data_IF_175964866131
#
_entry.id   IF_175964866131
#
_cell.length_a   1.000
_cell.length_b   1.000
_cell.length_c   1.000
_cell.angle_alpha   90.00
_cell.angle_beta   90.00
_cell.angle_gamma   90.00
#
_symmetry.space_group_name_H-M   'P 1'
#
loop_
_entity.id
_entity.type
_entity.pdbx_description
1 polymer ?
#
# COMPACT_ATOMS: atom_id res chain seq x y z
N UNK A 1 11.27 -8.45 -11.00
CA UNK A 1 10.21 -9.33 -10.13
C UNK A 1 9.73 -8.75 -9.34
N UNK A 2 8.60 -9.38 -9.68
CA UNK A 2 7.17 -8.93 -9.35
C UNK A 2 7.16 -9.65 -7.51
N UNK A 3 6.50 -8.53 -6.69
CA UNK A 3 6.25 -8.88 -5.63
C UNK A 3 5.06 -9.30 -4.78
N UNK A 4 3.43 -8.48 -5.75
CA UNK A 4 2.45 -8.71 -5.01
C UNK A 4 1.30 -8.79 -5.96
N UNK A 5 0.16 -9.19 -6.04
CA UNK A 5 -1.10 -9.28 -6.32
C UNK A 5 -1.67 -8.37 -6.00
N UNK A 6 -3.04 -7.58 -6.46
CA UNK A 6 -3.77 -7.32 -6.62
C UNK A 6 -5.45 -8.20 -6.70
N UNK A 7 -6.02 -8.38 -5.68
CA UNK A 7 -7.10 -9.17 -5.42
C UNK A 7 -8.69 -8.57 -5.58
N UNK A 8 -9.14 -8.63 -6.36
CA UNK A 8 -10.54 -7.49 -6.57
C UNK A 8 -11.44 -8.18 -5.27
N UNK A 9 -12.70 -6.99 -5.48
CA UNK A 9 -13.67 -7.32 -4.06
C UNK A 9 -14.84 -8.58 -4.50
N UNK A 10 -14.74 -8.86 -5.96
CA UNK A 10 -15.62 -9.84 -6.33
C UNK A 10 -15.01 -11.14 -6.01
N UNK A 11 -13.60 -11.29 -6.07
CA UNK A 11 -12.94 -12.31 -5.91
C UNK A 11 -12.35 -12.70 -4.14
N UNK A 12 -12.41 -11.77 -3.76
CA UNK A 12 -12.06 -11.70 -2.05
C UNK A 12 -13.61 -12.08 -1.56
N UNK A 13 -14.84 -11.55 -2.22
CA UNK A 13 -16.06 -12.23 -1.69
C UNK A 13 -16.20 -13.60 -1.25
N UNK A 14 -16.01 -13.98 -2.67
CA UNK A 14 -15.96 -15.70 -3.04
C UNK A 14 -15.44 -16.48 -2.16
N UNK A 15 -13.62 -16.29 -2.12
CA UNK A 15 -12.85 -16.57 -1.00
C UNK A 15 -13.09 -16.61 0.33
N UNK A 16 -13.64 -15.81 0.74
CA UNK A 16 -14.80 -15.77 2.00
C UNK A 16 -15.91 -16.38 1.93
N UNK A 17 -16.51 -16.76 1.07
CA UNK A 17 -17.92 -17.34 1.14
C UNK A 17 -17.57 -18.65 0.74
N UNK A 18 -16.59 -18.87 0.46
CA UNK A 18 -16.16 -20.58 0.49
C UNK A 18 -15.16 -20.79 1.51
N UNK A 19 -14.81 -20.28 2.62
CA UNK A 19 -14.57 -20.51 3.80
C UNK A 19 -13.03 -20.35 3.34
N UNK A 20 -12.44 -20.25 2.26
CA UNK A 20 -10.85 -20.63 1.25
C UNK A 20 -9.92 -19.31 2.02
N UNK A 21 -10.50 -18.35 2.49
CA UNK A 21 -9.49 -17.24 3.26
C UNK A 21 -9.08 -17.82 4.42
N UNK A 22 -9.83 -17.71 5.35
CA UNK A 22 -10.02 -18.26 6.60
C UNK A 22 -9.13 -19.90 7.02
N UNK A 23 -9.27 -20.92 5.91
CA UNK A 23 -8.29 -22.00 5.83
C UNK A 23 -7.05 -21.50 5.57
N UNK A 24 -6.75 -20.45 4.73
CA UNK A 24 -5.49 -19.97 4.33
C UNK A 24 -4.99 -19.43 5.93
N UNK A 25 -5.58 -18.32 6.23
CA UNK A 25 -5.21 -17.68 7.56
C UNK A 25 -4.39 -18.91 8.55
N UNK A 26 -5.48 -19.95 9.06
CA UNK A 26 -5.53 -20.97 9.93
C UNK A 26 -4.14 -21.92 9.25
N UNK A 27 -3.67 -22.22 8.46
CA UNK A 27 -2.51 -23.07 7.84
C UNK A 27 -1.48 -22.25 7.85
N UNK A 28 -1.11 -20.74 8.11
CA UNK A 28 -0.15 -19.73 7.88
C UNK A 28 1.24 -20.82 9.47
N UNK A 29 0.74 -21.59 9.71
CA UNK A 29 2.06 -22.32 10.95
C UNK A 29 2.28 -23.43 10.12
N UNK A 30 2.35 -23.94 9.14
CA UNK A 30 3.07 -24.94 8.67
C UNK A 30 3.22 -25.19 7.38
N UNK A 31 3.84 -25.29 6.80
CA UNK A 31 3.60 -25.78 5.33
C UNK A 31 4.93 -26.84 5.03
N UNK A 32 4.92 -28.00 5.28
CA UNK A 32 5.42 -29.05 5.09
C UNK A 32 4.43 -30.42 4.65
N UNK A 33 4.65 -30.11 3.55
CA UNK A 33 3.99 -31.31 2.43
C UNK A 33 4.47 -30.87 1.00
N UNK A 34 5.40 -31.02 0.80
CA UNK A 34 5.86 -30.81 -0.76
C UNK A 34 6.31 -31.92 -1.55
N UNK A 35 6.26 -33.15 -1.35
CA UNK A 35 6.55 -34.22 -2.25
C UNK A 35 5.83 -35.14 -2.24
N UNK A 36 5.26 -35.32 -3.56
CA UNK A 36 4.80 -36.87 -3.99
C UNK A 36 3.24 -36.75 -4.18
N UNK A 37 2.38 -36.16 -4.24
CA UNK A 37 1.09 -36.44 -3.89
C UNK A 37 0.74 -35.97 -5.45
N UNK A 38 0.26 -36.65 -6.62
CA UNK A 38 -0.27 -36.28 -7.60
C UNK A 38 -1.43 -35.59 -8.18
N UNK A 39 -1.32 -34.62 -7.40
CA UNK A 39 -2.42 -33.23 -7.72
C UNK A 39 -2.78 -33.29 -8.99
N UNK A 40 -1.99 -33.15 -10.53
CA UNK A 40 -2.51 -32.89 -11.87
C UNK A 40 -2.55 -34.32 -12.13
N UNK A 41 -2.85 -35.17 -11.59
CA UNK A 41 -3.40 -36.84 -12.17
C UNK A 41 -4.69 -37.31 -11.76
N UNK A 42 -5.12 -36.07 -11.47
CA UNK A 42 -6.82 -36.18 -10.94
C UNK A 42 -7.30 -35.11 -12.04
N UNK A 43 -7.70 -34.18 -12.83
CA UNK A 43 -7.85 -33.48 -13.82
C UNK A 43 -9.14 -34.14 -14.33
N UNK A 44 -9.90 -33.34 -14.55
CA UNK A 44 -11.13 -33.80 -14.82
C UNK A 44 -10.98 -34.13 -16.08
N UNK A 45 -11.68 -35.06 -17.31
CA UNK A 45 -11.50 -35.23 -18.46
C UNK A 45 -12.08 -34.34 -19.40
N UNK A 46 -12.17 -33.73 -18.95
CA UNK A 46 -13.14 -32.12 -19.69
C UNK A 46 -12.63 -31.48 -19.89
N UNK A 47 -11.59 -31.00 -18.82
CA UNK A 47 -10.89 -29.73 -19.39
C UNK A 47 -9.22 -30.24 -19.35
N UNK A 48 -8.72 -31.88 -19.27
CA UNK A 48 -7.55 -31.77 -18.98
C UNK A 48 -6.73 -31.60 -20.58
N UNK A 49 -7.55 -31.41 -21.65
CA UNK A 49 -6.66 -31.23 -22.96
C UNK A 49 -6.45 -29.70 -23.31
N UNK A 50 -7.60 -28.91 -22.61
CA UNK A 50 -7.49 -27.30 -23.27
C UNK A 50 -6.46 -26.72 -22.25
N UNK A 51 -6.51 -27.44 -20.46
CA UNK A 51 -5.77 -26.79 -19.37
C UNK A 51 -3.81 -27.23 -19.81
N UNK A 52 -3.73 -28.44 -20.54
CA UNK A 52 -2.81 -29.09 -20.68
C UNK A 52 -2.29 -27.98 -21.88
N UNK A 53 -2.90 -27.79 -22.51
CA UNK A 53 -2.59 -27.20 -24.05
C UNK A 53 -2.27 -25.28 -23.60
N UNK A 54 -3.44 -24.93 -22.86
CA UNK A 54 -3.08 -23.51 -22.09
C UNK A 54 -1.35 -23.20 -21.45
N UNK A 55 -1.29 -24.01 -20.07
CA UNK A 55 -0.34 -24.13 -19.70
C UNK A 55 0.69 -24.71 -20.24
N UNK A 56 1.19 -25.93 -21.04
CA UNK A 56 1.94 -25.65 -22.19
C UNK A 56 2.53 -24.14 -22.80
N UNK A 57 1.58 -23.89 -23.46
CA UNK A 57 2.02 -22.48 -24.65
C UNK A 57 2.40 -21.54 -23.37
N UNK A 58 1.66 -21.17 -21.92
CA UNK A 58 2.33 -20.35 -21.13
C UNK A 58 3.95 -20.95 -21.16
N UNK A 59 4.36 -21.91 -20.61
CA UNK A 59 5.54 -22.40 -20.34
C UNK A 59 6.28 -22.20 -21.81
N UNK A 60 5.81 -22.91 -23.08
CA UNK A 60 6.82 -22.53 -24.06
C UNK A 60 7.26 -21.08 -24.65
N UNK A 61 6.62 -20.09 -24.21
CA UNK A 61 6.42 -18.99 -24.53
C UNK A 61 7.32 -18.18 -23.74
N UNK A 62 7.22 -18.57 -22.02
CA UNK A 62 8.41 -18.13 -20.82
C UNK A 62 9.32 -18.08 -21.48
N UNK A 63 9.83 -19.20 -22.27
CA UNK A 63 11.24 -19.98 -22.32
C UNK A 63 11.48 -19.13 -23.92
N UNK A 64 10.97 -18.47 -24.77
CA UNK A 64 11.10 -17.87 -25.75
C UNK A 64 11.40 -16.16 -25.59
N UNK A 65 12.55 -15.85 -26.14
CA UNK A 65 12.30 -14.41 -26.55
C UNK A 65 11.51 -13.97 -27.84
N UNK A 66 10.60 -14.66 -27.79
CA UNK A 66 9.88 -14.06 -29.31
C UNK A 66 8.52 -13.72 -29.24
N UNK A 67 7.82 -14.05 -27.81
CA UNK A 67 6.19 -14.17 -27.69
C UNK A 67 5.60 -12.63 -26.64
N UNK A 68 4.71 -12.65 -26.87
CA UNK A 68 3.86 -11.30 -26.40
C UNK A 68 2.86 -11.76 -25.42
N UNK A 69 2.89 -12.49 -24.43
CA UNK A 69 1.91 -12.56 -23.11
C UNK A 69 1.99 -11.92 -22.39
N UNK A 70 0.91 -11.02 -22.53
CA UNK A 70 0.63 -10.42 -21.48
C UNK A 70 -0.57 -9.77 -20.73
N UNK A 71 -0.58 -9.53 -19.31
CA UNK A 71 -1.32 -9.05 -18.58
C UNK A 71 -2.25 -7.82 -19.44
N UNK A 72 -3.32 -7.84 -19.63
CA UNK A 72 -3.63 -6.83 -20.42
C UNK A 72 -4.78 -6.14 -19.18
N UNK A 73 -4.87 -4.35 -18.84
CA UNK A 73 -5.88 -4.08 -17.56
C UNK A 73 -5.94 -2.95 -18.67
N UNK A 74 -7.31 -2.72 -18.24
CA UNK A 74 -7.67 -1.83 -19.21
C UNK A 74 -8.30 -0.61 -18.27
N UNK A 75 -7.54 0.64 -17.94
CA UNK A 75 -7.48 1.77 -16.97
C UNK A 75 -8.02 2.71 -17.83
N UNK A 76 -8.17 3.65 -17.00
CA UNK A 76 -9.31 5.07 -17.75
C UNK A 76 -8.28 5.99 -18.66
N UNK A 77 -6.82 5.84 -18.49
CA UNK A 77 -5.99 6.47 -19.10
C UNK A 77 -5.54 5.50 -20.76
N UNK A 78 -6.10 4.09 -20.33
CA UNK A 78 -5.83 3.38 -21.62
C UNK A 78 -5.19 2.05 -21.10
N UNK A 79 -5.17 1.26 -22.23
CA UNK A 79 -4.82 -0.46 -21.93
C UNK A 79 -2.74 -0.31 -21.71
N UNK A 80 -2.92 -1.17 -20.07
CA UNK A 80 -1.90 -1.54 -19.93
C UNK A 80 -1.05 -2.69 -20.23
N UNK A 81 -0.20 -3.09 -21.10
CA UNK A 81 0.13 -4.40 -20.96
C UNK A 81 1.34 -4.79 -20.15
N UNK A 82 1.36 -5.61 -19.20
CA UNK A 82 2.31 -6.28 -18.36
C UNK A 82 3.00 -7.37 -18.47
N UNK A 83 4.07 -8.02 -19.08
CA UNK A 83 4.81 -9.25 -19.11
C UNK A 83 4.50 -10.15 -18.67
N UNK A 84 4.06 -11.14 -19.06
CA UNK A 84 4.29 -12.32 -18.05
C UNK A 84 5.68 -12.52 -17.78
N UNK A 85 5.76 -13.38 -16.16
CA UNK A 85 6.90 -14.00 -15.59
C UNK A 85 6.74 -15.75 -14.97
N UNK A 86 7.74 -15.84 -14.66
CA UNK A 86 7.94 -17.30 -14.18
C UNK A 86 6.52 -17.54 -13.07
N UNK A 87 6.56 -16.27 -12.02
CA UNK A 87 5.25 -16.72 -10.89
C UNK A 87 3.93 -16.59 -11.52
N UNK A 88 3.86 -15.80 -12.69
CA UNK A 88 2.34 -15.88 -13.49
C UNK A 88 2.10 -17.39 -13.60
N UNK A 89 3.40 -18.39 -13.86
CA UNK A 89 3.09 -19.97 -14.34
C UNK A 89 2.52 -20.59 -13.31
N UNK A 90 3.73 -20.44 -11.68
CA UNK A 90 2.54 -21.12 -10.65
C UNK A 90 2.02 -20.58 -10.18
N UNK A 91 1.48 -19.18 -10.63
CA UNK A 91 -0.46 -19.23 -10.20
C UNK A 91 -0.96 -20.00 -11.21
N UNK A 92 -0.96 -20.06 -12.27
CA UNK A 92 -2.07 -20.26 -13.36
C UNK A 92 -2.32 -21.54 -13.65
N UNK A 93 -1.07 -22.43 -12.97
CA UNK A 93 -0.63 -24.12 -13.38
C UNK A 93 -1.65 -24.51 -11.83
N UNK A 94 -1.74 -23.35 -10.65
CA UNK A 94 -2.23 -24.12 -9.43
C UNK A 94 -1.00 -24.35 -8.73
N UNK A 95 -0.18 -24.63 -9.08
CA UNK A 95 1.20 -25.35 -8.39
C UNK A 95 1.12 -24.75 -6.82
N UNK A 96 0.67 -22.80 -6.79
CA UNK A 96 1.01 -22.61 -5.61
C UNK A 96 -0.55 -23.10 -4.62
N UNK A 97 -1.58 -22.86 -5.93
CA UNK A 97 -2.54 -23.59 -5.41
C UNK A 97 -2.84 -24.49 -4.57
N UNK A 98 -1.97 -25.69 -5.04
CA UNK A 98 -2.00 -27.33 -4.49
C UNK A 98 -1.25 -27.22 -3.35
N UNK A 99 -0.28 -26.29 -2.76
CA UNK A 99 -0.09 -26.21 -1.38
C UNK A 99 -1.08 -26.00 -0.68
N UNK A 100 -2.76 -26.11 -0.78
CA UNK A 100 -3.75 -25.90 0.39
C UNK A 100 -4.38 -26.52 0.02
N UNK A 101 -4.74 -26.57 -1.20
CA UNK A 101 -5.88 -27.43 -2.03
C UNK A 101 -5.68 -28.77 -2.19
N UNK A 102 -6.62 -29.90 -1.88
CA UNK A 102 -7.17 -30.85 -1.88
C UNK A 102 -6.87 -31.04 -3.45
N UNK A 103 -6.36 -32.60 -4.14
CA UNK A 103 -6.86 -32.33 -5.72
C UNK A 103 -7.91 -32.43 -6.32
N UNK A 104 -9.30 -32.76 -5.63
CA UNK A 104 -10.86 -32.43 -5.78
C UNK A 104 -11.15 -30.91 -6.08
N UNK A 105 -10.55 -30.23 -4.88
CA UNK A 105 -10.77 -29.36 -4.81
C UNK A 105 -10.21 -28.04 -5.78
N UNK A 106 -8.82 -28.38 -6.37
CA UNK A 106 -8.01 -27.70 -7.50
C UNK A 106 -9.21 -27.59 -8.81
N UNK A 107 -9.83 -28.46 -8.87
CA UNK A 107 -10.84 -28.60 -10.07
C UNK A 107 -12.29 -27.92 -9.69
N UNK A 108 -12.37 -28.01 -8.88
CA UNK A 108 -13.92 -27.67 -8.39
C UNK A 108 -14.32 -25.88 -7.91
N UNK A 109 -13.50 -25.04 -9.46
CA UNK A 109 -13.45 -23.56 -9.35
C UNK A 109 -14.84 -23.29 -8.87
N UNK A 110 -16.20 -24.39 -9.81
CA UNK A 110 -17.43 -23.52 -9.88
C UNK A 110 -17.92 -23.64 -8.53
N UNK A 111 -17.58 -24.64 -7.80
CA UNK A 111 -18.46 -25.09 -6.18
C UNK A 111 -18.16 -23.58 -5.36
N UNK A 112 -16.87 -22.59 -5.82
CA UNK A 112 -16.31 -21.64 -5.33
C UNK A 112 -17.26 -20.25 -6.29
N UNK A 113 -17.88 -20.38 -6.62
CA UNK A 113 -17.97 -19.31 -7.63
C UNK A 113 -17.59 -18.87 -8.28
N UNK A 114 -16.75 -19.61 -9.19
CA UNK A 114 -15.65 -18.85 -10.18
C UNK A 114 -15.92 -19.41 -11.59
N UNK A 115 -15.44 -18.52 -12.21
CA UNK A 115 -15.87 -18.60 -13.98
C UNK A 115 -15.32 -19.42 -14.66
N UNK A 116 -13.50 -19.57 -14.24
CA UNK A 116 -12.73 -20.20 -14.83
C UNK A 116 -12.01 -20.71 -13.64
N UNK A 117 -11.20 -21.96 -14.65
CA UNK A 117 -10.02 -22.58 -13.69
C UNK A 117 -8.58 -21.74 -13.10
N UNK A 118 -8.58 -20.88 -14.36
CA UNK A 118 -7.85 -20.06 -13.98
C UNK A 118 -7.91 -18.55 -13.12
N UNK A 119 -9.35 -18.06 -13.48
CA UNK A 119 -9.37 -17.32 -12.93
C UNK A 119 -9.30 -17.70 -10.60
N UNK A 120 -9.55 -19.26 -10.78
CA UNK A 120 -9.68 -19.15 -9.42
C UNK A 120 -8.23 -20.19 -8.81
N UNK A 121 -7.31 -20.55 -9.61
CA UNK A 121 -5.87 -21.12 -9.68
C UNK A 121 -5.79 -19.95 -9.47
N UNK A 122 -5.35 -19.14 -9.89
CA UNK A 122 -4.61 -17.62 -9.97
C UNK A 122 -5.24 -16.58 -8.81
N UNK A 123 -6.25 -16.82 -8.26
CA UNK A 123 -6.85 -15.65 -7.64
C UNK A 123 -6.41 -16.41 -6.03
N UNK A 124 -6.41 -17.74 -6.13
CA UNK A 124 -6.40 -18.40 -4.51
C UNK A 124 -4.63 -18.63 -4.65
N UNK A 125 -4.06 -18.72 -5.73
CA UNK A 125 -2.43 -18.95 -5.25
C UNK A 125 -2.15 -17.24 -5.46
N UNK A 126 -3.09 -16.10 -5.97
CA UNK A 126 -2.62 -15.02 -5.35
C UNK A 126 -2.58 -14.52 -3.88
N UNK A 127 -3.78 -15.07 -3.24
CA UNK A 127 -3.86 -14.60 -1.84
C UNK A 127 -2.56 -15.38 -1.12
N UNK A 128 -2.08 -17.27 -1.53
CA UNK A 128 -1.14 -17.35 -0.94
C UNK A 128 0.02 -16.90 -0.97
N UNK A 129 0.12 -16.32 -1.86
CA UNK A 129 1.29 -15.42 -2.18
C UNK A 129 1.71 -14.36 -1.21
N UNK A 130 0.53 -13.16 -1.27
CA UNK A 130 0.57 -12.07 -0.72
C UNK A 130 0.40 -11.93 0.60
N UNK A 131 -0.17 -13.18 1.20
CA UNK A 131 -0.36 -13.69 2.52
C UNK A 131 1.14 -13.95 3.13
N UNK A 132 2.21 -14.86 2.02
CA UNK A 132 3.39 -14.72 3.26
C UNK A 132 4.35 -13.57 3.33
N UNK A 133 4.33 -12.52 2.89
CA UNK A 133 4.74 -11.19 3.15
C UNK A 133 4.16 -10.77 4.21
N UNK A 134 3.03 -11.33 5.17
CA UNK A 134 2.52 -10.54 6.06
C UNK A 134 2.94 -10.67 7.30
N UNK A 135 3.91 -11.55 7.60
CA UNK A 135 4.76 -12.05 8.92
C UNK A 135 5.21 -11.24 9.53
N UNK A 136 5.96 -9.75 9.18
CA UNK A 136 5.96 -9.09 9.79
C UNK A 136 5.12 -7.34 9.85
N UNK A 137 5.56 -7.46 11.72
CA UNK A 137 4.46 -6.21 12.29
C UNK A 137 4.08 -5.37 11.20
N UNK A 138 2.69 -5.58 10.89
CA UNK A 138 1.46 -4.79 10.03
C UNK A 138 1.76 -3.41 10.41
N UNK A 139 1.92 -2.18 9.55
CA UNK A 139 1.64 -0.94 9.99
C UNK A 139 -0.09 -0.67 9.77
N UNK A 140 -0.37 0.73 9.84
CA UNK A 140 -1.70 1.10 9.60
C UNK A 140 -2.13 1.00 7.89
N UNK A 141 -3.37 0.69 8.00
CA UNK A 141 -3.83 0.33 6.72
C UNK A 141 -5.21 0.51 6.59
N UNK A 142 -5.67 1.67 5.69
CA UNK A 142 -7.14 1.70 5.49
C UNK A 142 -7.62 2.04 4.25
N UNK A 143 -8.51 1.60 3.71
CA UNK A 143 -9.37 1.75 2.48
C UNK A 143 -10.06 3.49 2.04
N UNK A 144 -9.69 3.62 0.90
CA UNK A 144 -10.64 5.26 0.65
C UNK A 144 -10.60 4.96 -1.03
N UNK A 145 -11.68 5.86 -1.62
CA UNK A 145 -11.81 6.21 -3.08
C UNK A 145 -11.85 7.60 -2.79
N UNK A 146 -11.03 7.85 -4.50
CA UNK A 146 -10.70 9.57 -4.81
C UNK A 146 -10.24 9.44 -6.51
N UNK A 147 -11.51 10.51 -6.74
CA UNK A 147 -11.54 10.42 -8.19
C UNK A 147 -12.00 9.41 -9.05
N UNK A 148 -12.81 8.34 -8.02
CA UNK A 148 -13.32 6.99 -8.97
C UNK A 148 -12.06 5.78 -8.91
N UNK A 149 -11.16 6.06 -8.16
CA UNK A 149 -10.00 4.56 -8.01
C UNK A 149 -10.53 4.61 -6.66
N UNK A 150 -10.07 3.36 -6.40
CA UNK A 150 -9.55 2.69 -4.95
C UNK A 150 -8.59 2.68 -4.26
N UNK A 151 -8.04 3.01 -3.12
CA UNK A 151 -6.44 3.13 -2.98
C UNK A 151 -6.66 2.27 -1.48
N UNK A 152 -5.76 0.99 -1.42
CA UNK A 152 -5.24 0.85 0.33
C UNK A 152 -3.72 1.88 0.19
N UNK A 153 -4.31 2.71 1.54
CA UNK A 153 -2.79 3.66 2.16
C UNK A 153 -2.64 2.55 3.14
N UNK A 154 -1.13 2.25 3.79
CA UNK A 154 -0.47 1.99 4.79
C UNK A 154 0.55 2.65 5.25
N UNK A 155 0.49 3.12 6.29
CA UNK A 155 1.67 3.84 7.56
C UNK A 155 2.42 3.01 7.97
N UNK A 156 4.15 2.42 7.60
CA UNK A 156 4.56 1.40 7.91
C UNK A 156 6.00 1.91 8.59
N UNK A 157 7.02 0.33 8.69
CA UNK A 157 8.29 0.80 8.88
C UNK A 157 8.73 -0.46 7.88
N UNK A 158 10.55 0.56 7.07
CA UNK A 158 10.94 -0.45 6.63
C UNK A 158 11.91 -1.64 7.84
N UNK A 159 12.51 -2.56 7.18
CA UNK A 159 13.56 -3.37 8.10
C UNK A 159 14.36 -2.64 8.89
N UNK A 160 14.77 -1.35 8.20
CA UNK A 160 15.94 -0.60 9.16
C UNK A 160 14.92 0.34 10.03
N UNK A 161 13.83 0.48 10.12
CA UNK A 161 13.01 1.32 10.72
C UNK A 161 12.25 2.52 10.15
N UNK A 162 12.86 3.21 9.02
CA UNK A 162 12.97 3.94 8.11
C UNK A 162 10.68 4.17 7.84
N UNK A 163 10.58 5.29 7.89
CA UNK A 163 9.21 5.62 7.54
C UNK A 163 8.86 5.11 6.27
N UNK A 164 7.70 4.26 5.91
CA UNK A 164 7.72 4.10 5.03
C UNK A 164 5.70 4.51 4.23
N UNK A 165 5.27 5.17 3.83
CA UNK A 165 3.88 5.44 3.31
C UNK A 165 3.52 4.92 1.97
N UNK A 166 2.98 3.97 1.45
CA UNK A 166 2.26 3.19 0.32
C UNK A 166 0.60 3.59 0.42
N UNK A 167 0.45 3.91 -0.84
CA UNK A 167 -0.46 4.59 -1.49
C UNK A 167 -0.68 3.38 -2.75
N UNK A 168 -1.57 2.01 -2.96
CA UNK A 168 -1.61 1.11 -3.47
C UNK A 168 -3.01 1.46 -4.36
N UNK A 169 -3.25 1.71 -5.97
CA UNK A 169 -4.33 1.81 -6.08
C UNK A 169 -5.02 -0.21 -6.47
N UNK A 170 -5.91 -0.28 -5.97
CA UNK A 170 -6.62 -1.34 -6.12
C UNK A 170 -7.90 -1.48 -6.48
N UNK A 171 -8.09 -0.60 -7.63
CA UNK A 171 -9.24 -0.67 -8.23
C UNK A 171 -9.41 -1.81 -9.25
N UNK A 172 -10.95 -1.95 -9.52
CA UNK A 172 -11.42 -3.79 -9.82
C UNK A 172 -11.41 -3.39 -11.21
N UNK A 173 -10.56 -2.84 -12.17
CA UNK A 173 -10.36 -2.80 -13.66
C UNK A 173 -10.38 -3.98 -14.53
N UNK A 174 -10.85 -3.90 -15.53
CA UNK A 174 -11.34 -4.55 -16.66
C UNK A 174 -9.61 -5.58 -16.96
N UNK A 175 -9.53 -6.65 -16.55
CA UNK A 175 -8.22 -7.81 -16.84
C UNK A 175 -8.81 -8.53 -16.97
N UNK A 176 -7.64 -9.11 -18.03
CA UNK A 176 -7.06 -10.21 -19.29
C UNK A 176 -5.82 -11.00 -17.97
N UNK A 177 -6.08 -12.27 -17.67
CA UNK A 177 -5.13 -12.88 -17.96
C UNK A 177 -4.18 -13.54 -19.30
N UNK A 178 -2.47 -13.57 -18.76
CA UNK A 178 -2.04 -13.78 -20.31
C UNK A 178 -2.43 -14.87 -21.22
N UNK A 179 -3.76 -15.58 -20.58
CA UNK A 179 -4.15 -16.82 -21.19
C UNK A 179 -5.49 -16.02 -22.09
N UNK A 180 -5.95 -14.85 -21.95
CA UNK A 180 -7.07 -14.42 -22.22
C UNK A 180 -7.85 -14.01 -21.41
N UNK A 181 -8.34 -14.99 -20.63
CA UNK A 181 -9.08 -15.03 -19.65
C UNK A 181 -9.84 -13.74 -18.88
N UNK A 182 -10.78 -13.33 -18.70
CA UNK A 182 -11.14 -11.89 -17.91
C UNK A 182 -11.57 -12.86 -16.36
N UNK A 183 -10.59 -11.77 -15.72
CA UNK A 183 -10.26 -12.50 -14.06
C UNK A 183 -10.56 -11.29 -12.94
N UNK A 184 -10.59 -11.32 -12.23
CA UNK A 184 -10.66 -10.38 -10.75
C UNK A 184 -9.21 -10.49 -10.08
N UNK A 185 -8.06 -10.67 -10.50
CA UNK A 185 -7.01 -10.33 -10.19
C UNK A 185 -6.12 -9.91 -10.48
N UNK A 186 -5.04 -9.26 -10.53
CA UNK A 186 -3.69 -9.00 -11.39
C UNK A 186 -2.61 -8.67 -10.88
N UNK A 187 -1.29 -8.69 -11.45
CA UNK A 187 0.04 -8.34 -10.71
C UNK A 187 -0.48 -6.81 -10.38
N UNK A 188 0.56 -6.68 -9.22
CA UNK A 188 0.43 -4.85 -8.72
C UNK A 188 1.49 -4.61 -9.65
N UNK A 189 0.81 -3.20 -10.55
CA UNK A 189 1.85 -2.77 -11.23
C UNK A 189 2.80 -1.75 -10.19
N UNK A 190 4.25 -1.35 -11.04
CA UNK A 190 5.13 0.07 -10.50
C UNK A 190 4.19 1.17 -10.40
N UNK A 191 3.57 1.24 -11.26
CA UNK A 191 2.33 2.45 -11.64
C UNK A 191 1.13 2.37 -10.48
N UNK A 192 0.86 0.96 -9.86
CA UNK A 192 0.39 1.26 -9.07
C UNK A 192 0.47 1.64 -7.54
N UNK A 193 1.50 1.43 -7.38
CA UNK A 193 1.85 1.79 -5.86
C UNK A 193 2.75 3.02 -5.78
N UNK A 194 2.82 4.21 -5.18
CA UNK A 194 3.47 5.02 -4.64
C UNK A 194 3.71 5.34 -3.76
N UNK A 195 5.08 5.73 -3.06
CA UNK A 195 5.50 5.19 -1.84
C UNK A 195 6.07 6.60 -1.13
N UNK A 196 6.12 7.33 -0.34
CA UNK A 196 6.85 8.14 0.79
C UNK A 196 7.44 7.42 1.86
N UNK A 197 9.31 7.51 1.10
CA UNK A 197 10.14 7.01 1.88
C UNK A 197 10.89 7.53 2.64
N UNK A 198 10.87 8.21 3.86
CA UNK A 198 11.87 8.96 4.94
C UNK A 198 12.47 8.48 5.41
N UNK A 199 13.98 9.11 5.34
CA UNK A 199 15.15 8.13 5.72
C UNK A 199 14.95 8.72 7.38
N UNK A 200 15.35 7.85 8.43
CA UNK A 200 15.41 8.44 10.27
C UNK A 200 14.37 9.03 10.48
N UNK A 201 13.95 9.45 11.64
CA UNK A 201 13.19 9.09 12.86
C UNK A 201 12.37 11.00 12.15
N UNK A 202 12.08 11.11 10.26
CA UNK A 202 11.82 11.24 10.07
C UNK A 202 9.67 11.99 10.39
N UNK A 203 9.20 11.15 11.17
CA UNK A 203 7.88 11.01 11.24
C UNK A 203 7.19 12.42 12.18
N UNK A 204 8.42 12.71 13.00
CA UNK A 204 8.08 14.02 13.94
C UNK A 204 8.02 14.74 12.83
N UNK A 205 8.56 15.06 12.01
CA UNK A 205 8.53 16.04 10.99
C UNK A 205 7.05 16.06 9.82
N UNK A 206 7.36 14.88 9.66
CA UNK A 206 6.16 14.64 9.08
C UNK A 206 4.68 15.12 9.61
N UNK A 207 4.55 14.76 11.02
CA UNK A 207 3.54 14.90 11.86
C UNK A 207 2.89 16.35 12.31
N UNK A 208 4.71 17.17 11.91
CA UNK A 208 4.14 18.39 12.43
C UNK A 208 3.62 19.64 11.06
N UNK A 209 4.21 18.26 9.92
CA UNK A 209 3.57 19.11 8.12
C UNK A 209 1.91 18.92 8.53
N UNK A 210 1.61 17.81 8.84
CA UNK A 210 0.75 17.05 8.69
C UNK A 210 -0.30 18.37 9.99
N UNK A 211 -0.06 18.66 11.06
CA UNK A 211 -0.81 20.02 11.72
C UNK A 211 -0.75 20.86 11.22
N UNK A 212 0.52 20.97 10.61
CA UNK A 212 0.53 22.88 9.93
C UNK A 212 -0.73 22.56 8.70
N UNK A 213 -1.20 21.72 7.88
CA UNK A 213 -1.85 21.45 6.67
C UNK A 213 -3.29 21.40 7.61
N UNK A 214 -3.50 20.84 8.67
CA UNK A 214 -4.81 20.98 8.65
C UNK A 214 -5.51 22.58 9.43
N UNK A 215 -4.32 23.22 10.14
CA UNK A 215 -4.02 24.17 10.83
C UNK A 215 -4.36 25.67 9.28
N UNK A 216 -3.56 25.33 8.69
CA UNK A 216 -3.50 26.64 7.08
C UNK A 216 -5.22 26.12 6.30
N UNK A 217 -5.77 24.94 6.22
CA UNK A 217 -6.57 24.47 5.86
C UNK A 217 -7.86 24.16 6.50
N UNK A 218 -7.89 24.67 7.52
CA UNK A 218 -8.99 24.88 8.62
C UNK A 218 -9.99 23.26 8.31
N UNK A 219 -8.98 21.89 8.19
CA UNK A 219 -9.45 20.94 8.33
C UNK A 219 -10.04 20.35 10.00
N UNK A 220 -11.24 20.13 9.43
CA UNK A 220 -11.98 19.36 10.86
C UNK A 220 -11.27 17.89 10.76
N UNK A 221 -10.49 17.69 11.97
CA UNK A 221 -10.07 16.42 12.58
C UNK A 221 -10.94 16.10 13.90
N UNK A 222 -11.46 14.81 13.87
CA UNK A 222 -11.86 14.17 14.94
C UNK A 222 -11.17 13.93 16.08
N UNK A 223 -9.48 13.24 15.52
CA UNK A 223 -8.48 13.05 16.31
C UNK A 223 -8.03 14.79 17.21
N UNK A 224 -7.86 15.21 16.44
CA UNK A 224 -7.78 16.67 16.87
C UNK A 224 -8.49 17.35 17.59
N UNK A 225 -9.75 17.18 17.82
CA UNK A 225 -10.56 18.09 18.79
C UNK A 225 -10.34 17.87 19.82
N UNK A 226 -10.79 19.16 21.00
CA UNK A 226 -10.68 19.16 21.82
C UNK A 226 -8.96 19.14 22.33
N UNK A 227 -8.14 19.80 21.68
CA UNK A 227 -6.70 19.64 21.42
C UNK A 227 -6.03 18.01 21.44
N UNK A 228 -7.02 17.19 21.09
CA UNK A 228 -6.61 15.50 21.08
C UNK A 228 -6.92 15.00 22.44
N UNK A 229 -7.60 15.61 23.20
CA UNK A 229 -7.24 14.96 24.91
C UNK A 229 -8.00 13.62 25.17
N UNK A 230 -9.11 13.36 24.12
CA UNK A 230 -9.67 11.87 23.94
C UNK A 230 -8.44 11.43 23.41
N UNK A 231 -7.93 11.15 21.89
CA UNK A 231 -6.62 10.87 21.39
C UNK A 231 -6.06 10.24 22.07
N UNK A 232 -5.20 10.79 23.14
CA UNK A 232 -3.95 11.10 23.45
C UNK A 232 -4.25 10.60 25.16
N UNK A 233 -5.24 10.13 25.60
CA UNK A 233 -6.20 9.24 26.97
C UNK A 233 -6.09 8.21 26.28
N UNK A 234 -6.63 7.94 24.29
CA UNK A 234 -6.82 6.45 24.39
C UNK A 234 -5.18 5.61 24.04
N UNK A 235 -4.18 6.56 23.09
CA UNK A 235 -2.74 6.13 22.70
C UNK A 235 -2.28 5.82 24.37
N UNK A 236 -2.69 6.50 25.24
CA UNK A 236 -1.71 5.98 26.53
C UNK A 236 -1.83 4.98 27.40
N UNK A 237 -2.81 4.33 26.73
CA UNK A 237 -3.90 2.51 26.99
C UNK A 237 -2.95 1.58 25.88
N UNK A 238 -2.21 2.39 24.51
CA UNK A 238 -1.67 1.13 23.65
C UNK A 238 -0.23 0.21 24.34
N UNK A 239 0.07 -0.53 24.25
CA UNK A 239 1.53 -1.27 24.58
C UNK A 239 1.94 -0.85 23.30
N UNK A 240 3.52 0.17 23.94
CA UNK A 240 4.48 0.86 23.36
C UNK A 240 5.52 -0.76 23.34
N UNK A 241 5.76 -1.12 22.05
CA UNK A 241 6.87 -1.39 21.87
C UNK A 241 8.18 -0.43 21.32
N UNK A 242 9.52 -0.48 21.85
CA UNK A 242 10.44 0.36 21.96
C UNK A 242 11.13 -0.55 20.09
N UNK A 243 11.04 -0.10 18.51
CA UNK A 243 11.52 -0.50 17.81
C UNK A 243 13.42 -0.73 18.21
N UNK A 244 14.01 -1.79 17.42
CA UNK A 244 15.49 -2.05 17.56
C UNK A 244 16.12 -0.06 16.97
N UNK A 245 15.54 -0.04 16.13
CA UNK A 245 16.41 1.66 15.59
C UNK A 245 15.70 2.69 16.24
N UNK A 246 14.26 2.51 17.07
CA UNK A 246 13.97 4.04 17.95
C UNK A 246 14.91 4.31 19.07
N UNK A 247 14.67 5.38 19.02
CA UNK A 247 15.01 6.78 19.88
C UNK A 247 13.67 6.46 21.02
N UNK A 248 14.79 5.85 22.44
CA UNK A 248 13.96 5.89 23.83
C UNK A 248 13.31 6.74 24.18
N UNK A 249 13.09 8.34 23.59
CA UNK A 249 12.66 9.66 23.22
C UNK A 249 13.86 10.55 24.17
N UNK A 250 15.10 10.27 23.63
CA UNK A 250 16.07 11.10 24.40
C UNK A 250 16.69 12.10 23.03
N UNK A 251 15.98 11.97 21.73
CA UNK A 251 16.00 12.54 20.67
C UNK A 251 15.84 14.42 21.13
N UNK A 252 15.86 14.79 19.81
CA UNK A 252 16.20 16.51 19.84
C UNK A 252 14.69 17.23 20.84
N UNK A 253 15.18 18.01 20.81
CA UNK A 253 14.08 19.31 21.49
C UNK A 253 12.67 19.17 20.65
N UNK A 254 11.80 18.72 21.17
CA UNK A 254 10.32 18.97 20.14
C UNK A 254 9.87 20.36 19.63
N UNK A 255 10.60 21.60 19.97
CA UNK A 255 10.65 22.85 19.25
C UNK A 255 11.43 23.06 18.25
N UNK A 256 12.02 21.87 17.88
CA UNK A 256 13.17 22.01 16.73
C UNK A 256 12.49 21.84 15.53
N UNK A 257 11.45 20.75 15.70
CA UNK A 257 10.36 20.22 14.88
C UNK A 257 9.23 21.39 14.02
N UNK A 258 8.97 22.01 15.10
CA UNK A 258 8.10 23.44 14.67
C UNK A 258 8.83 24.36 14.47
N UNK A 259 10.08 24.61 13.96
CA UNK A 259 10.91 25.91 13.67
C UNK A 259 10.52 26.82 12.19
N UNK A 260 9.84 26.10 11.09
CA UNK A 260 9.17 25.96 10.06
C UNK A 260 7.35 26.14 10.03
N UNK A 261 6.99 26.33 11.62
CA UNK A 261 5.65 25.71 11.45
C UNK A 261 5.17 27.22 11.03
N UNK A 262 5.84 28.40 11.29
CA UNK A 262 5.10 29.84 11.00
C UNK A 262 5.05 30.15 9.32
N UNK A 263 5.66 29.46 8.99
CA UNK A 263 5.44 29.76 7.52
C UNK A 263 4.66 28.53 6.66
N UNK A 264 4.09 29.25 5.43
CA UNK A 264 2.52 28.67 5.25
C UNK A 264 2.98 27.71 4.18
N UNK A 265 2.51 26.04 4.15
CA UNK A 265 2.69 25.40 3.14
C UNK A 265 2.16 25.77 1.61
N UNK A 266 3.11 25.69 0.26
CA UNK A 266 2.71 26.51 -0.73
C UNK A 266 1.56 25.59 -1.02
N UNK A 267 0.55 26.89 -1.07
CA UNK A 267 -0.53 26.12 -1.85
C UNK A 267 -0.84 26.76 -3.16
N UNK A 268 -1.56 26.21 -4.12
CA UNK A 268 -2.10 25.95 -5.89
C UNK A 268 -3.56 26.34 -5.53
N UNK A 269 -4.03 27.28 -7.06
CA UNK A 269 -4.92 27.85 -7.72
C UNK A 269 -5.74 27.25 -8.47
N UNK A 270 -6.88 27.45 -9.02
CA UNK A 270 -7.74 26.60 -10.25
C UNK A 270 -6.77 26.42 -11.29
N UNK A 271 -5.65 26.95 -11.31
CA UNK A 271 -4.84 26.84 -12.79
C UNK A 271 -3.91 26.37 -12.50
N UNK A 272 -3.33 25.84 -11.02
CA UNK A 272 -2.65 25.40 -10.27
C UNK A 272 -0.88 26.11 -10.74
N UNK A 273 -1.09 27.34 -10.20
CA UNK A 273 -0.41 27.90 -10.03
C UNK A 273 -0.46 28.87 -8.65
N UNK A 274 1.09 28.89 -8.45
CA UNK A 274 1.07 29.14 -6.49
C UNK A 274 0.33 30.34 -6.43
N UNK A 275 -0.13 30.45 -5.00
CA UNK A 275 -0.80 31.18 -4.55
C UNK A 275 0.34 31.75 -3.43
N UNK A 276 0.75 33.26 -3.77
CA UNK A 276 1.54 33.89 -2.61
C UNK A 276 2.78 34.09 -2.97
N UNK A 277 4.01 34.52 -2.09
CA UNK A 277 5.37 34.60 -3.11
C UNK A 277 5.93 32.89 -2.71
N UNK A 278 5.62 32.68 -1.77
CA UNK A 278 6.35 31.21 -1.49
C UNK A 278 6.44 30.50 -1.96
N UNK A 279 7.52 30.44 -3.13
CA UNK A 279 8.12 29.22 -4.15
C UNK A 279 8.43 27.72 -3.40
N UNK A 280 8.20 27.66 -2.05
CA UNK A 280 9.12 26.26 -1.91
C UNK A 280 7.83 26.20 -0.40
N UNK A 281 8.42 23.98 -0.35
CA UNK A 281 8.10 23.72 0.92
C UNK A 281 9.08 24.41 2.12
N UNK A 282 8.47 24.53 3.29
CA UNK A 282 9.24 25.03 4.00
C UNK A 282 10.11 23.63 4.91
N UNK A 283 9.54 22.01 4.74
CA UNK A 283 9.72 21.40 5.10
C UNK A 283 9.82 20.18 4.40
N UNK A 284 11.00 19.55 3.67
CA UNK A 284 11.25 18.29 3.05
C UNK A 284 11.39 17.24 3.71
N UNK A 285 10.61 16.16 3.29
CA UNK A 285 10.61 14.63 4.02
C UNK A 285 12.28 14.16 3.49
N UNK A 286 12.88 14.28 4.39
CA UNK A 286 14.50 13.57 3.77
C UNK A 286 14.52 11.72 3.29
N UNK A 287 14.82 11.67 2.16
CA UNK A 287 15.32 10.24 1.98
C UNK A 287 16.34 9.65 2.15
N UNK A 288 16.99 8.25 1.76
CA UNK A 288 18.17 7.49 1.55
C UNK A 288 18.99 8.33 0.89
N UNK A 289 19.02 9.25 -0.36
CA UNK A 289 19.76 9.33 -1.61
C UNK A 289 19.82 10.74 -1.65
N UNK A 290 19.83 11.47 -0.89
CA UNK A 290 19.98 13.36 -1.02
C UNK A 290 18.87 13.47 -1.75
N UNK A 291 17.88 13.04 -1.99
CA UNK A 291 16.54 13.80 -2.65
C UNK A 291 15.20 14.25 -1.13
N UNK A 292 14.81 15.09 -1.13
CA UNK A 292 13.55 15.25 -0.49
C UNK A 292 11.83 15.20 -1.15
N UNK A 293 11.40 15.05 -0.22
CA UNK A 293 9.89 15.00 -0.73
C UNK A 293 9.15 16.51 -0.01
N UNK A 294 8.55 17.33 -1.09
CA UNK A 294 8.21 18.09 -0.87
C UNK A 294 6.44 18.35 -1.07
N UNK A 295 6.19 19.21 -0.05
CA UNK A 295 4.46 19.19 0.24
C UNK A 295 4.27 20.44 0.03
N UNK A 296 2.80 20.42 -1.07
CA UNK A 296 2.40 20.82 -1.14
C UNK A 296 0.85 21.35 -1.02
N UNK A 297 -0.32 21.95 -1.28
CA UNK A 297 -1.66 21.60 -0.88
C UNK A 297 -2.14 21.75 -2.34
N UNK A 298 -3.49 21.21 -3.40
CA UNK A 298 -3.48 21.43 -4.11
C UNK A 298 -4.97 22.22 -4.42
N UNK A 299 -5.11 22.60 -5.84
CA UNK A 299 -6.45 23.05 -6.25
C UNK A 299 -7.63 22.73 -5.39
N UNK A 300 -7.75 21.82 -4.93
CA UNK A 300 -9.06 20.51 -4.03
C UNK A 300 -8.51 20.69 -2.65
N UNK A 301 -7.37 21.46 -2.08
CA UNK A 301 -7.50 21.72 -0.38
C UNK A 301 -6.67 20.50 -0.27
N UNK A 302 -6.48 19.24 -0.66
CA UNK A 302 -5.85 18.11 -0.96
C UNK A 302 -4.09 18.09 -0.10
N UNK A 303 -3.64 17.59 0.76
CA UNK A 303 -2.33 17.30 0.92
C UNK A 303 -1.11 16.58 -0.51
N UNK A 304 -0.27 16.91 -0.87
CA UNK A 304 0.51 16.25 -1.92
C UNK A 304 2.02 16.53 -1.62
N UNK A 305 2.89 15.29 -2.16
CA UNK A 305 3.75 15.04 -1.88
C UNK A 305 4.44 14.97 -2.98
N UNK A 306 5.27 15.33 -3.40
CA UNK A 306 6.07 15.28 -4.75
C UNK A 306 7.52 15.46 -4.07
N UNK A 307 8.16 14.51 -5.62
CA UNK A 307 9.69 13.89 -5.39
C UNK A 307 10.88 15.67 -6.04
N UNK A 308 11.73 15.44 -5.19
CA UNK A 308 13.01 16.69 -5.66
C UNK A 308 13.34 16.76 -6.65
N UNK A 309 13.61 15.43 -7.67
CA UNK A 309 14.35 15.44 -8.91
C UNK A 309 13.76 16.31 -9.79
N UNK A 310 12.44 16.89 -9.81
CA UNK A 310 12.05 18.45 -10.64
C UNK A 310 13.09 19.93 -9.94
N UNK A 311 13.80 20.22 -10.11
CA UNK A 311 14.35 21.17 -10.11
C UNK A 311 13.92 22.59 -10.07
N UNK A 312 12.71 22.35 -10.69
CA UNK A 312 11.75 24.17 -10.94
C UNK A 312 10.47 23.43 -10.19
N UNK A 313 10.01 24.43 -9.46
CA UNK A 313 8.47 24.06 -8.88
C UNK A 313 7.31 23.86 -9.76
N UNK A 314 7.69 24.58 -11.33
CA UNK A 314 6.48 24.64 -12.01
C UNK A 314 6.76 23.33 -12.41
N UNK A 315 7.94 22.70 -12.40
CA UNK A 315 7.66 20.87 -12.67
C UNK A 315 7.01 19.98 -11.74
N UNK A 316 7.25 20.07 -10.82
CA UNK A 316 6.72 19.91 -9.60
C UNK A 316 5.45 19.69 -8.83
N UNK A 317 4.14 20.91 -9.10
CA UNK A 317 3.69 20.77 -9.56
C UNK A 317 2.63 20.15 -10.51
N UNK A 318 3.42 19.86 -11.90
CA UNK A 318 2.54 19.12 -12.64
C UNK A 318 3.18 17.43 -12.47
N UNK A 319 3.41 16.74 -11.18
CA UNK A 319 3.84 15.54 -11.00
C UNK A 319 3.74 15.31 -9.64
N UNK A 320 2.60 14.98 -8.80
CA UNK A 320 2.06 14.81 -7.81
C UNK A 320 2.11 13.01 -7.44
N UNK A 321 3.57 13.02 -6.85
CA UNK A 321 3.81 11.61 -6.62
C UNK A 321 2.79 10.80 -5.32
N UNK A 322 2.26 11.37 -4.63
CA UNK A 322 1.35 11.19 -3.50
C UNK A 322 0.38 12.30 -3.58
N UNK A 323 -0.96 12.03 -3.33
CA UNK A 323 -1.74 12.89 -3.37
C UNK A 323 -3.06 12.28 -1.90
N UNK A 324 -3.07 12.85 -0.90
CA UNK A 324 -3.51 12.52 0.75
C UNK A 324 -4.39 13.31 0.44
N UNK A 325 -6.17 12.98 0.38
CA UNK A 325 -7.06 13.88 0.30
C UNK A 325 -7.51 14.33 1.77
N UNK A 326 -7.93 15.51 2.11
CA UNK A 326 -8.03 16.21 3.05
C UNK A 326 -9.07 15.15 4.56
N UNK A 327 -9.70 14.90 3.45
CA UNK A 327 -10.57 13.56 4.07
C UNK A 327 -10.38 12.17 5.27
N UNK A 328 -9.29 12.06 4.64
CA UNK A 328 -8.68 10.93 5.03
C UNK A 328 -7.17 11.10 6.66
N UNK A 329 -7.14 12.85 6.31
CA UNK A 329 -6.09 13.25 7.22
C UNK A 329 -5.77 12.56 8.66
N UNK A 330 -6.79 12.36 9.50
CA UNK A 330 -7.24 11.33 10.65
C UNK A 330 -6.14 10.02 10.47
N UNK A 331 -6.29 9.38 9.49
CA UNK A 331 -6.01 8.04 8.98
C UNK A 331 -4.26 8.09 9.00
N UNK A 332 -3.94 9.20 8.67
CA UNK A 332 -2.45 9.75 8.39
C UNK A 332 -1.83 10.17 10.40
N UNK A 333 -2.67 11.07 11.05
CA UNK A 333 -2.45 10.87 12.20
C UNK A 333 -1.96 9.47 13.06
N UNK A 334 -3.15 8.77 13.08
CA UNK A 334 -3.27 7.42 13.45
C UNK A 334 -2.82 6.32 12.83
N UNK A 335 -2.45 6.51 12.11
CA UNK A 335 -1.11 5.84 11.33
C UNK A 335 0.58 5.60 11.66
N UNK A 336 0.53 7.11 11.70
CA UNK A 336 1.98 7.36 12.49
C UNK A 336 2.02 7.25 14.25
N UNK A 337 1.18 7.38 15.31
CA UNK A 337 1.16 6.72 16.74
C UNK A 337 1.45 5.16 16.49
N UNK A 338 -0.03 4.48 15.39
CA UNK A 338 0.20 2.78 15.73
C UNK A 338 1.54 1.92 15.42
N UNK A 339 2.14 3.10 14.03
CA UNK A 339 3.48 2.23 13.35
C UNK A 339 4.27 2.38 14.80
N UNK A 340 4.25 3.96 15.76
CA UNK A 340 5.39 3.90 16.89
C UNK A 340 4.92 3.12 17.88
N UNK A 341 3.79 3.09 18.03
CA UNK A 341 3.39 1.97 19.31
C UNK A 341 4.04 0.88 18.94
N UNK A 342 4.05 -0.04 17.89
CA UNK A 342 4.29 -1.26 17.03
C UNK A 342 6.11 -1.44 17.60
N UNK A 343 6.34 -0.33 17.72
CA UNK A 343 8.09 0.31 17.31
C UNK A 343 8.60 -0.35 16.09
N UNK A 344 7.79 -0.05 15.07
CA UNK A 344 7.96 -0.45 13.34
C UNK A 344 8.65 0.96 12.83
N UNK A 345 8.78 2.33 13.61
CA UNK A 345 10.10 3.24 13.41
C UNK A 345 11.00 3.43 14.28
N UNK A 346 11.92 4.58 13.31
CA UNK A 346 12.58 5.00 14.51
C UNK A 346 11.93 6.02 15.48
N UNK A 347 11.14 6.41 15.03
CA UNK A 347 10.48 7.10 16.31
C UNK A 347 9.39 6.62 17.46
N UNK A 348 9.61 6.90 19.08
CA UNK A 348 8.89 6.35 19.81
C UNK A 348 7.70 6.92 19.63
N UNK A 349 6.61 6.28 19.91
CA UNK A 349 5.76 6.37 20.74
C UNK A 349 5.38 7.97 21.95
N UNK A 350 6.45 7.97 22.06
CA UNK A 350 6.55 9.30 23.30
C UNK A 350 6.94 10.55 22.38
N UNK A 351 7.70 10.28 21.65
CA UNK A 351 8.33 11.39 20.95
C UNK A 351 7.03 12.05 20.08
N UNK A 352 5.84 11.09 19.82
CA UNK A 352 5.01 11.52 19.10
C UNK A 352 3.85 12.36 19.86
N UNK A 353 3.86 12.08 20.96
CA UNK A 353 3.05 12.30 22.29
C UNK A 353 3.22 13.72 22.61
N UNK A 354 4.65 13.52 23.09
CA UNK A 354 5.19 14.77 23.62
C UNK A 354 5.10 15.98 22.23
N UNK A 355 5.20 16.10 20.91
CA UNK A 355 4.60 16.58 19.59
C UNK A 355 3.52 17.11 19.95
N UNK A 356 2.20 16.29 20.00
CA UNK A 356 1.13 16.58 20.22
C UNK A 356 0.58 17.64 21.29
N UNK A 357 1.27 17.39 22.70
CA UNK A 357 1.26 17.92 23.76
C UNK A 357 1.85 19.50 23.52
N UNK A 358 3.31 19.57 23.08
CA UNK A 358 3.79 20.58 22.85
C UNK A 358 2.94 21.57 21.60
N UNK A 359 2.16 21.07 20.96
CA UNK A 359 1.32 22.26 19.99
C UNK A 359 0.47 22.50 20.54
N UNK A 360 -0.37 21.80 22.21
CA UNK A 360 -1.67 22.60 22.76
C UNK A 360 -0.95 23.16 23.96
N UNK A 361 0.36 23.15 24.10
CA UNK A 361 0.83 24.14 25.16
C UNK A 361 1.22 25.51 25.05
N UNK A 362 1.10 26.07 26.22
CA UNK A 362 1.19 27.59 26.28
C UNK A 362 2.85 27.68 25.69
N UNK A 363 3.73 27.10 26.05
CA UNK A 363 4.90 27.23 25.11
C UNK A 363 5.07 27.20 23.60
N UNK A 364 3.82 26.99 22.92
CA UNK A 364 3.53 27.10 21.26
C UNK A 364 3.56 28.26 21.09
N UNK A 365 2.75 29.04 21.84
CA UNK A 365 2.15 30.26 21.30
C UNK A 365 3.58 31.32 21.22
#
# INVERSE_FOLDING_TARGET
>A
MRFNFTIYPEALTKLRESNLEQRFLEASGGTNDLKEKGYFKTIPSEFKEDYKIRIETLYKNLLSDENEFYWIIKKPEGEVKEISDNFDLDLLSGWIASLMLGPDELWDFRKFGFSSIFEFLGTFGALIKNGKERTYKQGYKWKSEFKGQSFVTEVTGSEHGDFRLFRTDITPYETLDPLGNKVNYRPQLRSDQKSISGYHSVEIDFFATILKYIEQENIKSEILKDKGIAFLEEVKQWNACLGPFADAGMGDSTRISFLMFDQPIVRLDENNSVIGDQTFSTKGIVTNFEEHYHVYVNNEGNLVFCREGDKDLGNRVKRPFVTIPSGEIDHLIRGLFVQASNGLGRTSLKQLVDILEYKFSKQFI
#
